data_IF_217490192547
#
_entry.id   IF_217490192547
#
_cell.length_a   1.000
_cell.length_b   1.000
_cell.length_c   1.000
_cell.angle_alpha   90.00
_cell.angle_beta   90.00
_cell.angle_gamma   90.00
#
_symmetry.space_group_name_H-M   'P 1'
#
loop_
_entity.id
_entity.type
_entity.pdbx_description
1 polymer ?
#
# COMPACT_ATOMS: atom_id res chain seq x y z
N UNK A 1 -2.90 -15.24 2.15
CA UNK A 1 -2.42 -14.73 1.87
C UNK A 1 -0.55 -14.30 2.90
N UNK A 2 0.47 -14.14 2.34
CA UNK A 2 1.36 -13.76 3.11
C UNK A 2 1.00 -12.16 3.90
N UNK A 3 1.28 -11.80 5.20
CA UNK A 3 0.88 -10.79 5.85
C UNK A 3 1.97 -9.49 5.60
N UNK A 4 2.29 -8.34 5.50
CA UNK A 4 2.63 -7.11 5.08
C UNK A 4 3.65 -7.38 4.24
N UNK A 5 2.64 -7.91 2.88
CA UNK A 5 3.33 -8.01 2.02
C UNK A 5 2.72 -6.77 0.54
N UNK A 6 3.96 -6.46 -0.44
CA UNK A 6 2.91 -5.26 -0.93
C UNK A 6 3.55 -5.92 -2.92
N UNK A 7 2.66 -5.64 -3.27
CA UNK A 7 2.98 -5.63 -5.30
C UNK A 7 2.81 -3.77 -5.81
N UNK A 8 3.24 -4.06 -6.40
CA UNK A 8 2.46 -2.61 -7.75
C UNK A 8 3.28 -2.80 -8.94
N UNK A 9 2.30 -2.14 -9.74
CA UNK A 9 3.02 -1.66 -11.05
C UNK A 9 2.83 -0.04 -11.50
N UNK A 10 3.52 -0.07 -12.27
CA UNK A 10 3.53 1.53 -12.93
C UNK A 10 2.13 1.04 -14.02
N UNK A 11 1.45 2.29 -14.74
CA UNK A 11 1.16 2.71 -16.15
C UNK A 11 2.63 2.08 -16.95
N UNK A 12 2.04 2.77 -18.37
CA UNK A 12 3.22 1.82 -19.59
C UNK A 12 3.90 3.31 -19.56
N UNK A 13 3.48 4.07 -19.19
CA UNK A 13 4.18 5.73 -19.21
C UNK A 13 4.87 6.21 -17.93
N UNK A 14 4.90 5.45 -17.10
CA UNK A 14 5.09 5.32 -15.58
C UNK A 14 5.02 6.63 -14.94
N UNK A 15 3.71 7.33 -15.42
CA UNK A 15 3.20 8.50 -14.70
C UNK A 15 2.10 8.15 -13.36
N UNK A 16 1.44 7.10 -13.46
CA UNK A 16 0.80 6.34 -12.29
C UNK A 16 1.69 4.97 -11.87
N UNK A 17 1.12 4.72 -10.63
CA UNK A 17 1.69 3.69 -9.97
C UNK A 17 0.39 3.38 -9.02
N UNK A 18 -0.16 1.97 -9.14
CA UNK A 18 -0.52 1.10 -8.45
C UNK A 18 -0.13 -0.03 -7.16
N UNK A 19 -0.13 0.03 -6.39
CA UNK A 19 0.26 -0.54 -5.18
C UNK A 19 -0.84 -1.20 -4.71
N UNK A 20 -0.70 -2.32 -4.07
CA UNK A 20 -1.37 -3.17 -3.58
C UNK A 20 -0.10 -3.95 -1.99
N UNK A 21 -1.11 -3.25 -0.69
CA UNK A 21 -0.77 -3.37 0.70
C UNK A 21 -1.82 -4.29 0.97
N UNK A 22 -0.87 -5.59 1.68
CA UNK A 22 -1.61 -6.19 2.53
C UNK A 22 -1.00 -6.31 3.95
N UNK A 23 -1.39 -5.39 4.61
CA UNK A 23 -1.24 -5.51 6.69
C UNK A 23 -2.55 -6.07 7.36
N UNK A 24 -3.25 -5.63 7.83
CA UNK A 24 -4.39 -5.79 8.68
C UNK A 24 -5.38 -6.13 7.75
N UNK A 25 -5.76 -5.50 6.62
CA UNK A 25 -6.53 -5.53 5.91
C UNK A 25 -5.49 -5.34 4.27
N UNK A 26 -6.35 -6.09 3.08
CA UNK A 26 -6.20 -5.70 2.30
C UNK A 26 -6.27 -4.28 1.35
N UNK A 27 -5.37 -3.44 0.95
CA UNK A 27 -5.68 -2.30 0.15
C UNK A 27 -4.82 -2.25 -0.66
N UNK A 28 -5.65 -1.09 -1.82
CA UNK A 28 -5.41 -0.70 -3.37
C UNK A 28 -4.86 0.66 -3.16
N UNK A 29 -4.01 1.29 -3.35
CA UNK A 29 -3.67 2.72 -3.58
C UNK A 29 -3.46 2.79 -5.27
N UNK A 30 -4.17 3.81 -5.64
CA UNK A 30 -3.44 4.43 -7.15
C UNK A 30 -2.97 5.84 -6.81
N UNK A 31 -1.75 6.12 -6.94
CA UNK A 31 -0.80 7.52 -7.25
C UNK A 31 -0.11 7.41 -8.32
N UNK A 32 0.22 9.16 -8.61
CA UNK A 32 0.78 9.84 -9.72
C UNK A 32 1.45 10.50 -9.27
N UNK A 33 2.19 10.91 -7.66
CA UNK A 33 2.89 12.08 -7.11
C UNK A 33 4.16 11.15 -5.94
N UNK A 34 3.62 9.75 -5.51
CA UNK A 34 4.35 9.13 -5.17
C UNK A 34 4.83 7.66 -5.41
N UNK A 35 6.06 7.23 -5.05
CA UNK A 35 6.70 5.96 -5.60
C UNK A 35 6.93 5.09 -4.57
N UNK A 36 7.29 4.00 -4.57
CA UNK A 36 7.79 2.74 -3.65
C UNK A 36 9.16 3.33 -3.30
N UNK A 37 9.85 3.79 -3.38
CA UNK A 37 11.29 3.84 -3.07
C UNK A 37 11.25 5.50 -2.21
N UNK A 38 12.09 5.73 -0.93
CA UNK A 38 12.83 4.35 -0.67
C UNK A 38 12.07 3.56 0.04
N UNK A 39 12.31 2.27 0.23
CA UNK A 39 11.47 1.12 1.18
C UNK A 39 12.15 1.22 2.47
N UNK A 40 10.99 1.69 3.32
CA UNK A 40 11.34 1.46 5.26
C UNK A 40 11.09 0.45 5.93
N UNK A 41 11.98 0.07 6.74
CA UNK A 41 11.74 -0.71 7.70
C UNK A 41 10.73 -0.45 8.96
N UNK A 42 9.17 -1.06 9.10
CA UNK A 42 8.96 -0.66 10.38
C UNK A 42 8.51 -1.73 11.32
N UNK A 43 8.21 -1.62 12.69
CA UNK A 43 7.90 -2.69 13.28
C UNK A 43 6.24 -2.76 13.18
N UNK A 44 5.48 -4.05 13.30
CA UNK A 44 4.38 -4.84 13.24
C UNK A 44 4.42 -5.49 14.33
N UNK A 45 2.84 -5.33 15.14
CA UNK A 45 2.62 -6.44 15.92
C UNK A 45 1.78 -7.19 14.98
N UNK A 46 2.65 -8.79 15.28
CA UNK A 46 1.69 -10.14 14.14
C UNK A 46 0.82 -10.71 15.25
N UNK A 47 -0.72 -10.51 15.27
CA UNK A 47 -1.31 -11.23 15.78
C UNK A 47 -1.32 -12.86 15.63
N UNK A 48 -0.85 -13.22 14.57
CA UNK A 48 -0.88 -14.63 14.24
C UNK A 48 0.13 -15.11 15.42
N UNK A 49 1.66 -14.13 15.00
CA UNK A 49 2.97 -15.08 15.61
C UNK A 49 3.40 -14.41 17.05
N UNK A 50 2.43 -13.82 18.11
CA UNK A 50 2.11 -13.14 18.99
C UNK A 50 3.35 -12.35 19.36
N UNK A 51 4.30 -11.76 18.24
CA UNK A 51 4.88 -10.86 18.55
C UNK A 51 5.17 -9.52 17.50
N UNK A 52 6.42 -8.91 18.09
CA UNK A 52 6.41 -7.64 16.95
C UNK A 52 7.45 -8.20 15.68
N UNK A 53 7.11 -7.71 14.60
CA UNK A 53 8.35 -8.17 13.11
C UNK A 53 8.48 -7.12 12.60
N UNK A 54 9.84 -6.98 12.21
CA UNK A 54 10.10 -6.27 11.51
C UNK A 54 9.47 -6.09 9.77
N UNK A 55 9.17 -5.19 9.11
CA UNK A 55 8.42 -5.70 7.36
C UNK A 55 8.74 -3.92 6.75
N UNK A 56 8.63 -4.72 5.26
CA UNK A 56 9.35 -3.48 4.51
C UNK A 56 8.01 -3.03 4.26
N UNK A 57 7.99 -1.25 4.43
CA UNK A 57 7.12 -0.80 4.05
C UNK A 57 7.45 0.35 2.79
N UNK A 58 6.76 0.22 1.70
CA UNK A 58 6.53 1.50 0.66
C UNK A 58 6.36 2.78 1.13
N UNK A 59 7.36 3.37 0.53
CA UNK A 59 7.26 4.95 1.06
C UNK A 59 5.92 5.59 0.48
N UNK A 60 5.45 4.70 -0.48
CA UNK A 60 3.86 5.97 -0.66
C UNK A 60 2.82 5.51 0.37
N UNK A 61 3.33 3.91 0.58
CA UNK A 61 2.25 3.89 2.61
C UNK A 61 2.57 4.47 3.73
N UNK A 62 4.01 4.66 3.69
CA UNK A 62 4.62 5.59 5.16
C UNK A 62 4.13 6.99 5.07
N UNK A 63 3.61 8.19 3.34
CA UNK A 63 3.40 8.66 2.90
C UNK A 63 1.59 8.64 3.33
N UNK A 64 0.95 7.82 2.76
CA UNK A 64 -0.20 7.38 2.90
C UNK A 64 -0.87 7.71 4.73
N UNK A 65 -0.16 6.95 5.56
CA UNK A 65 -0.35 6.98 6.97
C UNK A 65 -0.09 7.98 7.43
N UNK A 66 0.74 8.94 7.08
CA UNK A 66 0.97 10.42 7.51
C UNK A 66 0.17 10.85 7.24
N UNK A 67 -0.52 11.27 5.89
CA UNK A 67 -1.45 12.06 5.32
C UNK A 67 -3.20 11.63 5.97
N UNK A 68 -3.20 10.24 6.11
CA UNK A 68 -4.75 9.72 6.98
C UNK A 68 -4.75 10.03 8.36
N UNK A 69 -3.74 10.63 9.20
CA UNK A 69 -4.48 11.15 10.64
C UNK A 69 -4.93 11.78 10.29
N UNK A 70 -5.45 12.78 8.95
CA UNK A 70 -6.28 13.65 9.11
C UNK A 70 -7.34 13.84 8.26
N UNK A 71 -8.25 12.95 8.67
CA UNK A 71 -9.82 12.58 8.29
C UNK A 71 -9.73 13.36 6.23
N UNK A 72 -9.12 12.71 5.53
CA UNK A 72 -9.95 12.66 4.08
C UNK A 72 -9.89 11.30 3.74
N UNK A 73 -10.79 10.94 3.11
CA UNK A 73 -11.36 9.74 2.28
C UNK A 73 -9.97 9.90 0.84
N UNK A 74 -9.58 9.11 0.70
CA UNK A 74 -8.69 8.51 -0.08
C UNK A 74 -9.68 6.89 -0.65
N UNK A 75 -9.77 6.52 -1.68
CA UNK A 75 -10.59 5.62 -1.63
C UNK A 75 -10.21 4.24 -1.42
N UNK A 76 -11.07 3.67 -0.22
CA UNK A 76 -10.41 2.42 0.08
C UNK A 76 -11.71 1.85 -1.29
N UNK A 77 -10.64 1.70 -2.11
CA UNK A 77 -11.07 0.84 -3.63
C UNK A 77 -11.40 -0.90 -2.54
N UNK A 78 -12.88 -0.95 -2.45
CA UNK A 78 -13.17 -2.13 -1.47
C UNK A 78 -14.06 -2.98 -2.48
N UNK A 79 -14.13 -2.46 -3.82
CA UNK A 79 -14.12 -3.35 -4.77
C UNK A 79 -13.72 -3.52 -6.03
N UNK A 80 -13.70 -5.04 -6.77
CA UNK A 80 -12.44 -5.56 -7.90
C UNK A 80 -12.58 -4.40 -9.18
N UNK A 81 -12.03 -3.63 -9.25
CA UNK A 81 -12.52 -2.91 -10.48
C UNK A 81 -11.86 -3.81 -11.32
N UNK A 82 -12.97 -4.47 -12.20
CA UNK A 82 -12.75 -4.46 -13.94
C UNK A 82 -11.86 -3.33 -14.35
N UNK A 83 -10.73 -3.23 -14.52
CA UNK A 83 -9.71 -2.60 -15.61
C UNK A 83 -9.74 -3.17 -16.54
N UNK A 84 -10.46 -2.66 -17.83
CA UNK A 84 -10.79 -2.71 -19.36
C UNK A 84 -9.65 -1.80 -19.73
N UNK A 85 -8.61 -2.33 -20.09
CA UNK A 85 -7.66 -1.49 -21.24
C UNK A 85 -8.34 -2.07 -22.30
N UNK A 86 -8.80 -0.90 -22.94
CA UNK A 86 -9.15 -0.70 -24.05
C UNK A 86 -7.73 -0.72 -25.21
#
# INVERSE_FOLDING_TARGET
MERCRYDYRYDEHGQALIVEWNDNNLVYMGTNCHKITPVNMVQRRSKRETRIIEVQQPNVIAEYNRCMEVLIVWIKISTPIKLVFG
#
